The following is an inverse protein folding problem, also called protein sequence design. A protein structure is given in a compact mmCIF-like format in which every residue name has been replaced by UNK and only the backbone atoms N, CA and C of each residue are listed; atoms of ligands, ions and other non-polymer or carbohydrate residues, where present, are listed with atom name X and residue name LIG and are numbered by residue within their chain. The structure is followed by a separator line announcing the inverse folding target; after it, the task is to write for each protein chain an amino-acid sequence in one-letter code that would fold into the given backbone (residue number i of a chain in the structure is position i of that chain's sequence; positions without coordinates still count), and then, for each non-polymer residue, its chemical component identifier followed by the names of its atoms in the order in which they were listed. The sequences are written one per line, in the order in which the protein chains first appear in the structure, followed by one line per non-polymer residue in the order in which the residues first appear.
data_IF_385872861667
#
_entry.id   IF_385872861667
#
_cell.length_a   1.000
_cell.length_b   1.000
_cell.length_c   1.000
_cell.angle_alpha   90.00
_cell.angle_beta   90.00
_cell.angle_gamma   90.00
#
_symmetry.space_group_name_H-M   'P 1'
#
loop_
_entity.id
_entity.type
_entity.pdbx_description
1 polymer ?
#
# COMPACT_ATOMS: atom_id res chain seq x y z
N UNK A 1 15.31 -15.53 -16.76
CA UNK A 1 15.87 -15.33 -15.26
C UNK A 1 15.21 -14.77 -13.87
N UNK A 2 14.66 -15.57 -13.14
CA UNK A 2 13.86 -14.38 -12.24
C UNK A 2 14.64 -13.31 -11.43
N UNK A 3 14.62 -12.41 -12.17
CA UNK A 3 14.99 -10.82 -11.54
C UNK A 3 14.95 -10.84 -9.67
N UNK A 4 15.98 -9.96 -9.23
CA UNK A 4 15.91 -9.49 -7.92
C UNK A 4 14.62 -9.24 -7.54
N UNK A 5 13.63 -9.72 -6.36
CA UNK A 5 12.43 -9.12 -5.81
C UNK A 5 12.29 -7.69 -4.90
N UNK A 6 11.81 -6.90 -4.79
CA UNK A 6 11.90 -5.90 -3.82
C UNK A 6 10.63 -5.73 -3.55
N UNK A 7 10.16 -5.22 -2.39
CA UNK A 7 9.64 -4.75 -1.67
C UNK A 7 9.75 -3.50 -0.60
N UNK A 8 9.24 -2.53 -1.51
CA UNK A 8 9.14 -0.84 -1.10
C UNK A 8 7.60 -1.21 0.07
N UNK A 9 7.73 -1.07 1.52
CA UNK A 9 6.44 -0.77 2.44
C UNK A 9 6.89 0.38 2.88
N UNK A 10 5.38 1.18 2.64
CA UNK A 10 5.13 2.46 2.87
C UNK A 10 4.10 2.76 4.10
N UNK A 11 5.46 3.52 4.77
CA UNK A 11 5.27 3.83 6.42
C UNK A 11 5.58 5.18 6.49
N UNK A 12 5.37 5.88 5.88
CA UNK A 12 5.71 6.98 5.92
C UNK A 12 4.57 8.31 6.63
N UNK A 13 3.39 7.99 6.73
CA UNK A 13 2.50 8.59 7.09
C UNK A 13 1.93 8.80 8.73
N UNK A 14 2.02 10.35 8.95
CA UNK A 14 1.81 10.22 10.43
C UNK A 14 0.12 9.60 11.29
N UNK A 15 -0.22 9.07 10.43
CA UNK A 15 -1.29 8.38 11.06
C UNK A 15 -2.31 9.11 12.01
N UNK A 16 -2.45 10.52 12.09
CA UNK A 16 -3.42 11.19 12.82
C UNK A 16 -4.75 11.20 12.97
N UNK A 17 -5.05 10.52 12.04
CA UNK A 17 -7.07 9.86 12.31
C UNK A 17 -7.16 8.80 13.33
N UNK A 18 -6.15 8.26 14.06
CA UNK A 18 -6.46 7.09 15.47
C UNK A 18 -5.94 7.87 16.55
N UNK A 19 -5.84 9.24 16.64
CA UNK A 19 -5.78 9.63 17.85
C UNK A 19 -4.71 9.68 18.78
N UNK A 20 -3.86 8.90 18.89
CA UNK A 20 -2.48 8.44 19.27
C UNK A 20 -1.34 9.23 18.63
N UNK A 21 -0.58 9.16 20.02
CA UNK A 21 0.68 10.01 19.67
C UNK A 21 1.77 8.85 18.80
N UNK A 22 1.27 7.94 18.70
CA UNK A 22 1.89 6.45 18.15
C UNK A 22 1.27 6.47 16.51
N UNK A 23 2.20 7.03 14.82
CA UNK A 23 1.72 6.75 14.15
C UNK A 23 1.49 5.44 13.95
N UNK A 24 -0.14 5.32 13.55
CA UNK A 24 -0.96 3.52 13.29
C UNK A 24 -0.10 2.22 12.69
N UNK A 25 1.08 3.05 11.85
CA UNK A 25 1.81 1.96 11.15
C UNK A 25 2.96 0.73 12.25
N UNK A 26 3.03 1.19 13.49
CA UNK A 26 3.78 1.30 14.87
C UNK A 26 2.96 1.13 16.11
N UNK A 27 1.59 1.33 16.01
CA UNK A 27 0.77 0.27 17.12
C UNK A 27 1.01 -1.26 17.11
N UNK A 28 0.77 -1.39 17.88
CA UNK A 28 0.55 -3.00 17.90
C UNK A 28 -0.82 -3.90 17.84
N UNK A 29 -0.92 -4.40 17.13
CA UNK A 29 -1.80 -5.51 16.72
C UNK A 29 -1.35 -7.26 16.96
N UNK A 30 -2.14 -7.88 17.83
CA UNK A 30 -1.76 -9.30 18.19
C UNK A 30 0.12 -9.44 18.53
N UNK A 31 0.18 -8.27 19.49
CA UNK A 31 1.50 -8.06 20.29
C UNK A 31 3.02 -8.03 19.23
N UNK A 32 2.56 -7.50 17.77
CA UNK A 32 3.61 -6.91 16.73
C UNK A 32 2.95 -5.52 16.45
N UNK A 33 4.06 -4.61 15.84
CA UNK A 33 3.75 -3.50 15.14
C UNK A 33 3.19 -4.06 14.05
N UNK A 34 2.29 -3.26 13.38
CA UNK A 34 1.39 -3.53 11.78
C UNK A 34 2.86 -3.61 10.98
N UNK A 35 3.44 -2.52 10.97
CA UNK A 35 4.40 -2.52 9.96
C UNK A 35 5.29 -3.99 9.85
N UNK A 36 5.43 -4.71 11.29
CA UNK A 36 6.26 -5.60 11.72
C UNK A 36 5.25 -6.89 10.92
N UNK A 37 4.48 -6.68 11.32
CA UNK A 37 3.21 -8.48 10.64
C UNK A 37 3.38 -8.20 8.95
N UNK A 38 3.27 -6.73 8.74
CA UNK A 38 3.30 -6.49 6.80
C UNK A 38 4.11 -7.13 6.50
N UNK A 39 5.67 -6.84 7.24
CA UNK A 39 6.73 -7.31 6.22
C UNK A 39 6.84 -8.49 6.67
N UNK A 40 6.17 -9.19 7.72
CA UNK A 40 6.66 -10.87 7.90
C UNK A 40 5.74 -11.78 6.93
N UNK A 41 4.40 -11.17 6.25
CA UNK A 41 3.78 -12.17 4.94
C UNK A 41 4.71 -12.26 4.14
N UNK A 42 5.11 -11.10 3.38
CA UNK A 42 6.30 -11.10 2.40
C UNK A 42 7.42 -11.93 2.90
N UNK A 43 7.93 -12.05 3.61
CA UNK A 43 9.04 -12.51 3.91
C UNK A 43 8.97 -14.31 4.08
N UNK A 44 7.29 -14.40 4.85
CA UNK A 44 7.37 -15.81 4.37
C UNK A 44 6.77 -16.48 3.31
N UNK A 45 6.03 -15.24 2.20
CA UNK A 45 6.09 -15.78 0.81
C UNK A 45 7.25 -15.85 -0.16
N UNK A 46 8.04 -15.10 0.17
CA UNK A 46 9.11 -14.72 -1.00
C UNK A 46 10.45 -14.65 0.17
N UNK A 47 10.99 -15.52 0.67
CA UNK A 47 12.16 -15.51 1.30
C UNK A 47 13.47 -14.83 1.09
N UNK A 48 14.00 -14.82 -0.56
CA UNK A 48 14.76 -13.94 -1.09
C UNK A 48 14.24 -12.43 -1.18
N UNK A 49 13.15 -11.74 -0.47
CA UNK A 49 13.02 -10.34 -1.05
C UNK A 49 13.59 -9.47 -0.30
N UNK A 50 13.76 -8.71 -1.09
CA UNK A 50 14.83 -7.45 -0.54
C UNK A 50 13.75 -6.18 0.04
N UNK A 51 13.77 -5.85 1.04
CA UNK A 51 12.95 -5.18 1.91
C UNK A 51 13.29 -3.20 2.21
N UNK A 52 12.52 -2.76 1.65
CA UNK A 52 12.62 -1.11 1.74
C UNK A 52 11.62 -0.61 2.47
N UNK A 53 12.39 -0.04 3.51
CA UNK A 53 11.07 0.56 4.66
C UNK A 53 11.18 2.10 4.75
N UNK A 54 9.92 2.33 4.04
CA UNK A 54 9.77 4.07 3.91
C UNK A 54 9.24 4.74 5.18
N UNK A 55 10.16 5.41 5.87
CA UNK A 55 9.86 5.93 7.12
C UNK A 55 9.22 7.31 7.25
N UNK A 56 8.88 7.85 8.35
CA UNK A 56 8.35 9.43 8.51
C UNK A 56 9.60 10.45 8.07
N UNK A 57 8.91 11.60 7.18
CA UNK A 57 10.41 11.96 6.73
C UNK A 57 11.55 13.09 7.80
N UNK A 58 10.86 13.15 8.94
CA UNK A 58 11.26 13.96 10.15
C UNK A 58 12.17 13.07 10.83
N UNK A 59 12.78 11.88 10.63
CA UNK A 59 13.63 11.30 11.10
C UNK A 59 13.25 10.37 12.45
N UNK A 60 12.36 11.12 12.97
CA UNK A 60 12.09 10.91 15.05
C UNK A 60 11.39 9.34 14.46
N UNK A 61 11.25 8.37 13.95
CA UNK A 61 10.95 7.18 13.90
C UNK A 61 11.91 6.14 13.64
N UNK A 62 13.25 6.74 12.37
CA UNK A 62 14.19 5.88 12.82
C UNK A 62 15.13 4.93 13.55
N UNK A 63 14.75 5.65 14.57
CA UNK A 63 15.47 5.23 15.71
C UNK A 63 14.47 4.26 16.67
N UNK A 64 13.80 4.66 16.54
CA UNK A 64 12.27 4.21 17.22
C UNK A 64 12.13 2.68 16.44
N UNK A 65 11.72 2.65 15.06
CA UNK A 65 11.89 1.22 14.48
C UNK A 65 13.15 0.68 14.71
N UNK A 66 14.62 1.10 14.63
CA UNK A 66 15.01 -0.21 14.71
C UNK A 66 15.36 -0.51 16.48
N UNK A 67 15.38 0.05 17.25
CA UNK A 67 15.44 -0.17 18.81
C UNK A 67 14.00 -1.27 18.83
N UNK A 68 12.90 -1.01 18.23
CA UNK A 68 11.76 -2.01 18.08
C UNK A 68 11.76 -3.40 18.08
N UNK A 69 12.51 -3.13 16.09
CA UNK A 69 13.72 -4.51 15.79
C UNK A 69 14.58 -5.19 16.52
N UNK A 70 15.43 -4.72 16.99
CA UNK A 70 16.50 -5.05 18.46
C UNK A 70 15.40 -5.62 19.47
N UNK A 71 14.55 -5.00 20.05
CA UNK A 71 13.76 -5.49 21.31
C UNK A 71 13.27 -6.68 20.79
N UNK A 72 12.59 -6.98 19.53
CA UNK A 72 11.82 -7.92 19.28
C UNK A 72 12.23 -9.04 18.18
N UNK A 73 13.72 -8.90 18.78
CA UNK A 73 14.02 -9.93 17.63
C UNK A 73 13.88 -10.31 16.05
N UNK A 74 13.69 -8.88 15.42
CA UNK A 74 13.32 -9.29 14.34
C UNK A 74 14.43 -8.78 13.36
N UNK A 75 15.24 -9.62 12.64
CA UNK A 75 16.38 -9.87 12.42
C UNK A 75 16.07 -9.95 10.70
N UNK A 76 15.56 -8.90 10.24
CA UNK A 76 15.39 -8.69 8.81
C UNK A 76 16.20 -7.53 7.89
N UNK A 77 16.86 -8.08 7.12
CA UNK A 77 17.33 -6.98 6.51
C UNK A 77 16.99 -5.86 6.01
N UNK A 78 16.65 -4.80 5.86
CA UNK A 78 16.22 -3.15 5.37
C UNK A 78 16.62 -2.05 4.98
N UNK A 79 16.73 -1.96 4.11
CA UNK A 79 17.05 -0.47 3.84
C UNK A 79 15.91 0.61 4.12
N UNK A 80 16.29 1.35 5.02
CA UNK A 80 15.77 2.37 5.54
C UNK A 80 15.73 3.93 4.43
N UNK A 81 14.57 4.00 4.25
CA UNK A 81 14.37 5.48 3.34
C UNK A 81 13.64 6.57 3.86
N UNK A 82 13.74 7.54 4.22
CA UNK A 82 12.82 8.87 4.63
C UNK A 82 11.73 9.00 3.52
N UNK A 83 10.31 9.22 3.95
CA UNK A 83 9.49 9.48 2.83
C UNK A 83 9.91 11.09 2.44
N UNK A 84 9.12 11.56 1.19
CA UNK A 84 9.16 13.20 1.17
C UNK A 84 8.32 13.82 1.48
N UNK A 85 7.37 14.62 0.99
CA UNK A 85 6.38 15.43 0.93
C UNK A 85 4.86 15.38 0.70
N UNK A 86 4.92 14.38 -0.33
CA UNK A 86 3.92 13.14 -0.50
C UNK A 86 4.35 11.76 -0.51
N UNK A 87 3.08 11.04 -0.85
CA UNK A 87 3.12 9.53 -0.87
C UNK A 87 4.10 9.37 -2.27
N UNK A 88 3.96 10.35 -3.49
CA UNK A 88 4.53 9.99 -4.76
C UNK A 88 6.09 10.57 -4.35
N UNK A 89 6.59 11.35 -3.50
CA UNK A 89 7.64 11.61 -3.61
C UNK A 89 8.53 10.44 -2.53
N UNK A 90 8.40 10.18 -1.64
CA UNK A 90 8.09 9.05 -0.74
C UNK A 90 8.49 7.66 -1.71
N UNK A 91 7.64 7.24 -2.47
CA UNK A 91 7.78 5.94 -3.35
C UNK A 91 8.97 6.24 -4.26
N UNK A 92 8.88 7.48 -4.55
CA UNK A 92 10.07 7.85 -5.61
C UNK A 92 11.61 8.02 -5.09
N UNK A 93 11.42 8.31 -3.68
CA UNK A 93 13.11 8.00 -3.02
C UNK A 93 13.68 7.00 -2.92
N UNK A 94 12.42 5.94 -2.95
CA UNK A 94 12.61 4.28 -2.38
C UNK A 94 12.82 3.71 -3.67
N UNK A 95 12.29 3.85 -4.75
CA UNK A 95 12.64 3.11 -6.03
C UNK A 95 14.08 3.55 -6.74
N UNK A 96 14.66 4.97 -5.82
CA UNK A 96 15.99 4.77 -6.22
C UNK A 96 16.63 3.91 -5.93
N UNK A 97 16.47 3.05 -5.15
CA UNK A 97 17.11 1.96 -4.47
C UNK A 97 17.20 0.50 -4.73
N UNK A 98 16.07 0.59 -5.79
CA UNK A 98 15.29 -0.95 -6.34
C UNK A 98 16.49 -0.98 -8.01
N UNK A 99 17.16 -1.52 -8.07
CA UNK A 99 17.47 -2.03 -9.69
C UNK A 99 16.53 -1.86 -10.61
N UNK A 100 16.34 -1.28 -12.05
CA UNK A 100 16.25 -1.77 -13.00
C UNK A 100 15.36 -3.11 -13.94
N UNK A 101 16.38 -3.96 -13.45
CA UNK A 101 16.30 -4.93 -14.48
C UNK A 101 14.90 -5.82 -12.63
N UNK A 102 15.14 -5.31 -12.08
CA UNK A 102 14.32 -6.09 -10.39
C UNK A 102 12.75 -5.89 -10.83
N UNK A 103 11.62 -6.68 -10.09
CA UNK A 103 10.61 -6.62 -9.97
C UNK A 103 10.15 -6.05 -8.59
N UNK A 104 9.43 -5.54 -8.42
CA UNK A 104 9.69 -4.89 -7.21
C UNK A 104 7.54 -4.41 -6.84
N UNK A 105 7.35 -5.00 -5.70
CA UNK A 105 6.22 -4.35 -5.14
C UNK A 105 6.30 -3.63 -3.94
N UNK A 106 5.13 -2.58 -3.85
CA UNK A 106 4.81 -1.37 -3.72
C UNK A 106 3.42 -1.95 -2.71
N UNK A 107 3.97 -1.90 -1.31
CA UNK A 107 2.89 -2.25 -0.40
C UNK A 107 2.47 -1.12 0.55
N UNK A 108 1.23 -1.14 0.82
CA UNK A 108 1.07 -0.41 2.17
C UNK A 108 1.07 -0.80 3.62
N UNK A 109 2.37 -0.62 4.20
CA UNK A 109 2.53 -0.82 5.71
C UNK A 109 1.72 -1.21 7.12
N UNK A 110 0.51 -0.84 6.59
CA UNK A 110 -0.65 -1.35 7.35
C UNK A 110 -1.78 -2.18 6.55
N UNK A 111 -1.47 -2.97 5.94
CA UNK A 111 -2.59 -3.90 5.49
C UNK A 111 -1.55 -5.43 5.36
N UNK A 112 -1.53 -5.82 7.20
CA UNK A 112 -1.04 -7.08 7.79
C UNK A 112 -1.71 -8.68 7.59
N UNK A 113 -2.75 -8.18 6.46
CA UNK A 113 -3.84 -9.31 6.74
C UNK A 113 -3.86 -9.98 4.83
N UNK A 114 -2.63 -9.34 4.22
CA UNK A 114 -2.46 -9.93 3.08
C UNK A 114 -2.29 -11.83 3.07
N UNK A 115 -2.87 -12.70 2.32
CA UNK A 115 -2.69 -13.86 2.33
C UNK A 115 -0.63 -14.00 1.63
N UNK A 116 -0.29 -15.37 2.12
CA UNK A 116 0.83 -15.16 1.32
C UNK A 116 0.67 -15.78 -0.08
N UNK A 117 -0.35 -16.53 -0.68
CA UNK A 117 -0.81 -17.29 -1.51
C UNK A 117 -1.07 -16.09 -2.83
N UNK A 118 -1.67 -14.42 -1.94
CA UNK A 118 -1.66 -13.93 -2.89
C UNK A 118 -0.32 -13.23 -3.49
N UNK A 119 0.52 -13.15 -2.51
CA UNK A 119 1.93 -12.58 -2.62
C UNK A 119 2.81 -13.15 -3.73
N UNK A 120 2.48 -14.76 -3.39
CA UNK A 120 3.47 -15.61 -3.94
C UNK A 120 3.08 -15.87 -5.72
N UNK A 121 1.48 -15.69 -5.85
CA UNK A 121 0.70 -15.83 -6.89
C UNK A 121 1.51 -14.63 -7.94
N UNK A 122 1.32 -13.18 -7.18
CA UNK A 122 1.68 -11.94 -7.94
C UNK A 122 2.78 -12.16 -8.31
N UNK A 123 3.83 -12.34 -7.49
CA UNK A 123 5.07 -12.10 -8.16
C UNK A 123 5.06 -13.68 -9.12
N UNK A 124 5.29 -14.52 -8.78
CA UNK A 124 4.76 -15.72 -9.85
C UNK A 124 4.12 -15.11 -11.09
N UNK A 125 3.40 -14.55 -11.63
CA UNK A 125 2.79 -13.95 -12.81
C UNK A 125 3.36 -13.39 -13.99
N UNK A 126 3.73 -12.09 -12.62
CA UNK A 126 4.44 -11.25 -13.51
C UNK A 126 6.15 -11.10 -13.40
N UNK A 127 6.53 -12.40 -12.57
CA UNK A 127 8.10 -12.78 -13.39
C UNK A 127 8.09 -14.09 -14.17
N UNK A 128 6.65 -14.57 -14.61
CA UNK A 128 7.16 -15.56 -16.03
C UNK A 128 6.13 -15.05 -16.88
N UNK A 129 5.54 -13.72 -17.03
CA UNK A 129 4.99 -13.23 -18.27
C UNK A 129 5.39 -11.69 -18.48
N UNK A 130 6.22 -12.03 -19.65
CA UNK A 130 7.07 -10.46 -19.73
C UNK A 130 5.98 -9.93 -20.59
N UNK A 131 4.83 -9.78 -21.27
CA UNK A 131 3.31 -8.80 -21.25
C UNK A 131 2.95 -8.32 -20.04
N UNK A 132 3.07 -8.74 -18.87
CA UNK A 132 2.69 -8.34 -17.61
C UNK A 132 3.31 -7.20 -17.05
N UNK A 133 3.45 -5.82 -17.14
CA UNK A 133 4.29 -5.05 -16.88
C UNK A 133 3.99 -3.95 -15.38
N UNK A 134 2.63 -4.41 -15.09
CA UNK A 134 2.04 -3.86 -13.91
C UNK A 134 1.15 -5.15 -13.35
N UNK A 135 0.75 -5.42 -12.16
CA UNK A 135 0.01 -6.33 -11.60
C UNK A 135 -0.85 -5.58 -10.41
N UNK A 136 -2.02 -5.21 -10.47
CA UNK A 136 -3.02 -4.52 -9.52
C UNK A 136 -3.92 -5.36 -8.87
N UNK A 137 -3.87 -5.60 -7.67
CA UNK A 137 -5.40 -6.33 -7.25
C UNK A 137 -6.42 -5.49 -6.52
N UNK A 138 -7.23 -5.74 -7.07
CA UNK A 138 -9.05 -5.06 -7.19
C UNK A 138 -10.42 -5.60 -6.49
N UNK A 139 -10.71 -5.02 -5.72
CA UNK A 139 -11.89 -6.12 -4.95
C UNK A 139 -13.22 -5.08 -5.94
N UNK A 140 -14.49 -6.31 -6.61
CA UNK A 140 -15.67 -5.49 -6.61
C UNK A 140 -16.00 -4.56 -5.56
N UNK A 141 -16.80 -3.32 -5.32
CA UNK A 141 -17.54 -2.16 -4.55
C UNK A 141 -18.75 -3.23 -4.09
N UNK A 142 -19.22 -3.50 -3.13
CA UNK A 142 -20.68 -3.86 -2.92
C UNK A 142 -21.20 -2.61 -2.49
N UNK A 143 -21.35 -1.84 -2.02
CA UNK A 143 -21.96 -0.86 -1.77
C UNK A 143 -22.34 0.15 -2.64
N UNK A 144 -23.97 0.64 -2.98
CA UNK A 144 -24.43 2.05 -3.80
C UNK A 144 -23.55 2.99 -4.20
N UNK A 145 -22.47 3.18 -5.25
CA UNK A 145 -21.86 4.55 -4.96
C UNK A 145 -22.69 5.82 -5.42
N UNK A 146 -22.25 6.88 -4.70
CA UNK A 146 -23.14 7.94 -5.14
C UNK A 146 -22.07 8.99 -5.67
N UNK A 147 -21.87 10.04 -6.64
CA UNK A 147 -21.57 11.38 -6.57
C UNK A 147 -22.35 12.25 -6.01
N UNK A 148 -21.31 13.25 -5.13
CA UNK A 148 -21.57 14.03 -4.25
C UNK A 148 -21.02 15.04 -4.05
N UNK A 149 -21.88 16.11 -4.37
CA UNK A 149 -21.19 17.55 -4.11
C UNK A 149 -21.57 18.17 -2.66
N UNK A 150 -20.86 19.00 -2.09
CA UNK A 150 -20.23 19.35 -0.82
C UNK A 150 -20.76 21.18 -1.31
N UNK A 151 -22.36 21.20 -0.67
CA UNK A 151 -22.88 22.72 -0.99
C UNK A 151 -23.37 23.17 0.22
N UNK A 152 -23.69 24.56 0.61
CA UNK A 152 -23.97 25.09 2.10
C UNK A 152 -25.14 25.86 1.67
N UNK A 153 -25.98 25.84 3.16
CA UNK A 153 -27.78 26.26 2.98
C UNK A 153 -26.79 27.84 3.28
N UNK A 154 -28.70 28.71 3.79
CA UNK A 154 -28.56 30.12 3.75
C UNK A 154 -27.64 30.23 5.44
N UNK A 155 -27.65 29.66 6.17
CA UNK A 155 -26.82 29.64 7.04
C UNK A 155 -25.21 29.45 7.08
N UNK A 156 -24.54 28.79 6.09
CA UNK A 156 -23.59 28.54 5.83
C UNK A 156 -23.24 27.18 6.40
N UNK A 157 -23.53 26.33 6.72
CA UNK A 157 -23.98 25.13 7.23
C UNK A 157 -23.51 24.08 5.98
N UNK A 158 -22.55 23.20 5.38
CA UNK A 158 -22.26 22.35 4.59
C UNK A 158 -22.90 21.12 4.81
N UNK A 159 -23.29 20.67 3.85
CA UNK A 159 -23.83 19.44 3.49
C UNK A 159 -23.73 18.51 2.32
N UNK A 160 -23.90 17.13 1.65
CA UNK A 160 -23.68 16.56 0.90
C UNK A 160 -25.32 16.58 0.34
N UNK A 161 -25.45 16.45 -1.33
CA UNK A 161 -26.15 16.93 -2.48
C UNK A 161 -26.07 15.81 -3.47
N UNK A 162 -27.19 14.85 -3.74
CA UNK A 162 -26.55 14.43 -5.29
C UNK A 162 -25.92 15.10 -6.47
N UNK A 163 -24.82 15.13 -7.21
CA UNK A 163 -24.67 15.52 -8.16
C UNK A 163 -25.68 15.26 -9.18
N UNK A 164 -26.12 16.49 -10.03
CA UNK A 164 -27.06 16.35 -10.80
C UNK A 164 -26.75 15.50 -12.50
N UNK A 165 -27.16 14.64 -12.76
CA UNK A 165 -26.67 13.76 -13.77
C UNK A 165 -25.60 13.12 -14.14
N UNK A 166 -25.07 13.09 -12.61
CA UNK A 166 -23.82 11.90 -12.89
C UNK A 166 -24.53 10.83 -11.85
N UNK A 167 -24.25 9.68 -12.32
CA UNK A 167 -24.12 8.18 -11.81
C UNK A 167 -23.07 7.67 -12.15
N UNK A 168 -23.11 6.51 -11.14
CA UNK A 168 -21.47 5.62 -11.03
C UNK A 168 -22.62 4.13 -11.22
N UNK A 169 -22.19 3.36 -12.74
CA UNK A 169 -22.46 1.84 -12.81
C UNK A 169 -21.14 0.84 -12.15
N UNK A 170 -21.93 0.50 -10.57
CA UNK A 170 -21.18 0.17 -9.59
C UNK A 170 -20.35 -0.99 -10.39
N UNK A 171 -20.76 -1.51 -11.77
CA UNK A 171 -20.01 -3.20 -12.38
C UNK A 171 -18.78 -2.84 -12.66
N UNK A 172 -18.74 -1.63 -13.44
CA UNK A 172 -16.91 -1.20 -13.83
C UNK A 172 -16.29 -0.18 -12.70
N UNK A 173 -16.47 -0.23 -11.52
CA UNK A 173 -15.80 0.55 -10.40
C UNK A 173 -15.32 -0.42 -9.25
N UNK A 174 -14.01 -0.72 -9.18
CA UNK A 174 -13.33 -1.11 -8.15
C UNK A 174 -12.29 -0.72 -7.31
N UNK A 175 -12.35 -1.32 -6.16
CA UNK A 175 -11.22 -0.28 -5.03
C UNK A 175 -9.60 -1.22 -5.32
N UNK A 176 -9.05 0.18 -5.80
CA UNK A 176 -7.43 -0.55 -6.03
C UNK A 176 -7.01 -1.24 -4.63
N UNK A 177 -6.30 -2.48 -4.27
CA UNK A 177 -5.67 -2.74 -3.13
C UNK A 177 -3.99 -2.61 -3.64
N UNK A 178 -3.39 -3.09 -2.56
CA UNK A 178 -1.97 -3.30 -2.33
C UNK A 178 -1.52 -4.77 -1.83
N UNK A 179 -0.26 -5.15 -2.43
CA UNK A 179 0.86 -4.71 -3.29
C UNK A 179 0.06 -4.36 -4.50
N UNK A 180 0.91 -3.00 -5.14
CA UNK A 180 1.28 -2.92 -6.29
C UNK A 180 2.14 -3.16 -7.67
N UNK A 181 2.43 -4.69 -8.03
CA UNK A 181 3.65 -5.12 -8.48
C UNK A 181 3.78 -4.53 -10.05
N UNK A 182 5.29 -4.02 -10.10
CA UNK A 182 5.91 -3.46 -11.27
C UNK A 182 7.04 -4.28 -11.75
N UNK A 183 7.32 -4.04 -12.90
CA UNK A 183 8.94 -4.53 -13.27
C UNK A 183 9.25 -2.68 -13.14
N UNK A 184 10.43 -2.97 -12.40
CA UNK A 184 11.62 -1.99 -11.94
C UNK A 184 11.48 -0.83 -12.71
N UNK A 185 11.98 -1.25 -14.11
CA UNK A 185 12.50 0.22 -14.87
C UNK A 185 11.58 0.76 -15.21
N UNK A 186 9.78 0.07 -15.59
CA UNK A 186 8.78 0.46 -15.98
C UNK A 186 8.55 1.72 -15.12
N UNK A 187 8.29 1.59 -13.59
CA UNK A 187 7.94 2.05 -12.70
C UNK A 187 8.98 3.39 -12.55
N UNK A 188 9.97 3.51 -12.42
CA UNK A 188 11.07 4.06 -12.02
C UNK A 188 10.75 5.03 -13.63
N UNK A 189 10.79 5.09 -14.47
CA UNK A 189 10.71 5.36 -15.65
C UNK A 189 9.00 6.59 -15.16
N UNK A 190 8.00 5.87 -15.07
CA UNK A 190 6.99 6.42 -14.62
C UNK A 190 6.96 7.65 -13.92
N UNK A 191 7.91 7.15 -12.50
CA UNK A 191 8.18 8.45 -11.70
C UNK A 191 9.20 9.38 -11.78
N UNK A 192 9.53 9.43 -13.30
CA UNK A 192 10.09 10.46 -13.59
C UNK A 192 9.67 11.81 -14.04
N UNK A 193 7.62 11.35 -14.10
CA UNK A 193 6.87 12.40 -14.32
C UNK A 193 6.69 13.58 -13.39
N UNK A 194 6.41 14.74 -13.55
CA UNK A 194 5.91 16.05 -12.67
C UNK A 194 4.86 15.36 -11.62
N UNK A 195 4.77 15.64 -10.17
CA UNK A 195 3.78 15.43 -9.39
C UNK A 195 3.13 15.72 -10.00
N UNK A 196 1.87 15.18 -9.86
CA UNK A 196 0.09 15.10 -10.00
C UNK A 196 -0.68 15.34 -9.10
N UNK A 197 -1.80 15.95 -8.15
CA UNK A 197 -2.76 15.75 -7.17
C UNK A 197 -3.84 14.59 -7.56
N UNK A 198 -3.40 14.26 -8.86
CA UNK A 198 -4.54 12.95 -9.33
C UNK A 198 -3.66 11.74 -8.77
N UNK A 199 -2.47 11.83 -8.80
CA UNK A 199 -1.73 10.10 -8.39
C UNK A 199 -2.53 9.69 -6.86
N UNK A 200 -3.55 8.91 -6.93
CA UNK A 200 -3.60 8.83 -5.92
C UNK A 200 -2.91 7.45 -5.22
N UNK A 201 -2.24 6.46 -6.20
CA UNK A 201 -1.63 5.73 -5.98
C UNK A 201 -0.13 5.29 -7.33
N UNK A 202 -0.16 4.05 -7.19
CA UNK A 202 1.19 4.18 -7.69
C UNK A 202 0.51 3.12 -9.60
N UNK A 203 -0.51 2.64 -9.60
CA UNK A 203 -0.70 2.27 -10.51
C UNK A 203 -1.61 3.46 -11.54
N UNK A 204 -1.55 4.88 -10.50
CA UNK A 204 -2.59 5.94 -11.34
C UNK A 204 -1.04 6.68 -12.00
N UNK A 205 0.07 6.72 -11.57
CA UNK A 205 1.60 7.10 -11.88
C UNK A 205 1.40 6.40 -13.14
N UNK A 206 1.78 5.11 -13.06
CA UNK A 206 2.19 4.48 -14.13
C UNK A 206 1.31 4.50 -15.78
N UNK A 207 -0.19 4.47 -15.25
CA UNK A 207 -1.17 4.32 -16.29
C UNK A 207 -0.96 5.84 -17.55
N UNK A 208 -1.13 7.15 -16.31
CA UNK A 208 -0.52 8.18 -16.39
C UNK A 208 0.27 8.23 -17.99
N UNK A 209 1.51 7.54 -17.31
CA UNK A 209 2.76 7.47 -18.23
C UNK A 209 2.60 6.69 -19.28
N UNK A 210 1.86 5.40 -19.16
CA UNK A 210 1.09 5.04 -20.65
C UNK A 210 1.69 3.57 -19.96
N UNK A 211 1.71 3.15 -19.37
CA UNK A 211 2.16 1.16 -18.80
C UNK A 211 1.28 0.66 -18.61
N UNK A 212 0.91 -0.30 -19.22
CA UNK A 212 -0.39 -1.41 -19.55
C UNK A 212 -0.46 -2.08 -18.31
N UNK A 213 -1.81 -1.75 -17.47
CA UNK A 213 -1.87 -1.98 -15.90
C UNK A 213 -2.65 -3.80 -16.39
N UNK A 214 -2.45 -4.50 -16.03
CA UNK A 214 -3.35 -6.05 -15.21
C UNK A 214 -3.77 -6.04 -14.19
N UNK A 215 -4.85 -6.04 -14.06
CA UNK A 215 -5.71 -6.18 -12.55
C UNK A 215 -5.43 -7.60 -12.52
N UNK A 216 -6.10 -8.24 -11.27
CA UNK A 216 -6.47 -9.29 -10.81
C UNK A 216 -7.48 -9.62 -9.27
N UNK A 217 -8.02 -10.54 -9.42
CA UNK A 217 -9.15 -10.66 -7.88
C UNK A 217 -8.04 -10.39 -6.77
N UNK A 218 -8.32 -9.18 -5.96
CA UNK A 218 -7.83 -8.96 -4.81
C UNK A 218 -8.37 -9.36 -3.32
N UNK A 219 -7.89 -9.44 -1.90
CA UNK A 219 -9.17 -9.90 -0.93
C UNK A 219 -9.55 -8.87 0.39
N UNK A 220 -10.86 -9.34 0.18
CA UNK A 220 -11.56 -9.25 1.23
C UNK A 220 -11.44 -8.87 2.42
N UNK A 221 -10.49 -9.22 2.97
CA UNK A 221 -9.83 -9.39 3.92
C UNK A 221 -8.19 -8.32 4.40
N UNK A 222 -7.60 -8.34 2.94
CA UNK A 222 -6.60 -7.15 2.52
C UNK A 222 -7.16 -5.90 2.94
N UNK A 223 -7.45 -5.19 4.24
CA UNK A 223 -8.41 -4.32 4.55
C UNK A 223 -6.45 -3.49 4.93
N UNK A 224 -7.09 -2.30 4.83
CA UNK A 224 -6.40 -1.21 5.60
C UNK A 224 -6.28 -0.48 6.39
N UNK A 225 -5.57 -0.74 7.52
CA UNK A 225 -6.03 -0.05 8.97
C UNK A 225 -6.17 1.41 8.91
N UNK A 226 -6.80 1.84 9.09
CA UNK A 226 -7.19 3.36 9.30
C UNK A 226 -7.49 4.14 10.03
N UNK A 227 -8.62 3.39 10.92
CA UNK A 227 -9.47 4.08 11.77
C UNK A 227 -9.04 2.92 12.95
N UNK A 228 -9.70 3.23 14.30
CA UNK A 228 -9.51 2.03 15.58
C UNK A 228 -10.79 0.73 15.19
N UNK A 229 -12.06 1.23 14.51
CA UNK A 229 -13.08 -0.14 13.93
C UNK A 229 -12.01 -0.86 13.26
N UNK A 230 -11.21 -0.46 12.22
CA UNK A 230 -10.18 -1.46 11.45
C UNK A 230 -9.41 -1.59 12.20
N UNK A 231 -8.90 -1.59 13.12
CA UNK A 231 -7.88 -2.56 14.06
C UNK A 231 -8.80 -3.58 14.88
N UNK A 232 -10.17 -3.10 15.49
CA UNK A 232 -10.81 -4.23 16.11
C UNK A 232 -11.36 -5.20 15.41
N UNK A 233 -11.42 -5.35 13.83
CA UNK A 233 -11.83 -5.83 12.74
C UNK A 233 -10.58 -6.83 12.71
N UNK A 234 -9.11 -6.30 12.44
CA UNK A 234 -8.03 -7.11 12.09
C UNK A 234 -7.66 -7.51 12.94
N UNK A 235 -7.69 -7.58 14.61
CA UNK A 235 -7.98 -8.64 15.32
C UNK A 235 -8.58 -9.42 15.96
N UNK A 236 -9.93 -9.46 15.31
CA UNK A 236 -11.11 -10.76 15.07
C UNK A 236 -10.56 -11.33 14.19
N UNK A 237 -9.75 -11.16 13.25
CA UNK A 237 -9.84 -11.57 11.25
C UNK A 237 -8.18 -12.71 12.18
N UNK A 238 -7.34 -12.38 12.49
CA UNK A 238 -6.64 -12.87 13.17
C UNK A 238 -6.70 -13.77 14.25
N UNK A 239 -7.52 -13.84 15.08
CA UNK A 239 -7.76 -14.65 16.62
C UNK A 239 -8.77 -15.39 15.62
N UNK A 240 -9.86 -15.56 14.71
CA UNK A 240 -10.04 -16.45 13.74
C UNK A 240 -9.38 -17.41 12.93
N UNK A 241 -8.39 -16.67 11.92
CA UNK A 241 -7.14 -17.26 10.80
C UNK A 241 -6.18 -18.30 11.76
N UNK A 242 -5.87 -17.88 13.18
CA UNK A 242 -4.58 -18.27 14.04
C UNK A 242 -5.16 -19.88 14.83
N UNK A 243 -6.67 -20.03 14.71
CA UNK A 243 -7.44 -21.61 14.97
C UNK A 243 -7.16 -22.31 13.80
#
# INVERSE_FOLDING_TARGET
MSGKKYLIVMAAGHGTRMGGNLPKQFMQLDGKAILHQTILKFLAAVPDINVITVLPSDGQYDTWWRDYCISRNFNCSQILVRGGITRFHSVKAALARVPSDAIVAIHDGVRPLLSEGMIRSMFSRIGNDDKCRALIPVISMVDTLKILETVKDDQNNEFLRSAPGRSVDRSEVYGAQTPQIFRAGDIKDSYSQAYDRLFTDDASVADKYGIPLTFVEGERLNIKITSPEDMVLAEAIISISGN
#
